data_IF_030349353386
#
_entry.id   IF_030349353386
#
_cell.length_a   1.000
_cell.length_b   1.000
_cell.length_c   1.000
_cell.angle_alpha   90.00
_cell.angle_beta   90.00
_cell.angle_gamma   90.00
#
_symmetry.space_group_name_H-M   'P 1'
#
loop_
_entity.id
_entity.type
_entity.pdbx_description
1 polymer ?
#
# COMPACT_ATOMS: atom_id res chain seq x y z
N UNK A 1 -33.83 57.69 -6.77
CA UNK A 1 -33.69 56.88 -5.70
C UNK A 1 -33.49 54.97 -6.80
N UNK A 2 -34.04 54.74 -7.93
CA UNK A 2 -34.41 53.51 -8.46
C UNK A 2 -32.67 53.49 -9.07
N UNK A 3 -32.10 54.33 -9.21
CA UNK A 3 -30.99 54.22 -10.09
C UNK A 3 -29.93 53.73 -9.20
N UNK A 4 -30.00 53.96 -7.66
CA UNK A 4 -29.43 53.71 -7.03
C UNK A 4 -29.02 52.35 -6.16
N UNK A 5 -30.57 51.81 -6.41
CA UNK A 5 -30.94 50.55 -6.13
C UNK A 5 -30.18 49.47 -7.19
N UNK A 6 -30.51 49.68 -8.40
CA UNK A 6 -29.48 49.38 -10.14
C UNK A 6 -28.82 48.78 -9.46
N UNK A 7 -28.53 50.26 -9.66
CA UNK A 7 -26.55 49.85 -9.28
C UNK A 7 -26.07 49.09 -8.16
N UNK A 8 -26.48 49.09 -6.94
CA UNK A 8 -25.91 48.15 -5.46
C UNK A 8 -26.49 46.77 -5.88
N UNK A 9 -27.41 46.52 -7.12
CA UNK A 9 -27.47 45.27 -7.46
C UNK A 9 -26.91 44.58 -8.65
N UNK A 10 -26.15 45.65 -9.38
CA UNK A 10 -25.00 45.00 -10.21
C UNK A 10 -24.28 44.75 -9.60
N UNK A 11 -23.21 45.96 -8.65
CA UNK A 11 -22.41 45.51 -7.80
C UNK A 11 -22.32 44.15 -6.73
N UNK A 12 -23.47 43.89 -6.78
CA UNK A 12 -24.25 42.87 -5.65
C UNK A 12 -23.48 41.43 -7.17
N UNK A 13 -24.10 41.69 -7.79
CA UNK A 13 -24.24 40.68 -9.07
C UNK A 13 -22.45 40.00 -9.70
N UNK A 14 -21.84 41.09 -9.50
CA UNK A 14 -20.18 41.04 -9.64
C UNK A 14 -19.66 40.29 -9.01
N UNK A 15 -19.78 41.22 -7.53
CA UNK A 15 -19.41 39.67 -5.99
C UNK A 15 -19.87 38.21 -6.38
N UNK A 16 -20.89 38.21 -6.66
CA UNK A 16 -21.42 36.71 -6.28
C UNK A 16 -20.87 36.48 -7.59
N UNK A 17 -20.54 37.02 -8.85
CA UNK A 17 -20.09 35.55 -10.12
C UNK A 17 -18.68 35.63 -9.53
N UNK A 18 -18.18 36.69 -9.05
CA UNK A 18 -16.53 36.24 -8.51
C UNK A 18 -16.26 35.50 -7.62
N UNK A 19 -17.06 34.86 -6.63
CA UNK A 19 -17.47 34.20 -5.54
C UNK A 19 -17.70 32.57 -6.19
N UNK A 20 -18.10 32.23 -7.40
CA UNK A 20 -18.88 31.44 -7.82
C UNK A 20 -18.10 31.10 -8.77
N UNK A 21 -16.71 31.67 -9.76
CA UNK A 21 -15.67 31.37 -10.50
C UNK A 21 -14.71 30.93 -9.13
N UNK A 22 -14.39 31.72 -8.21
CA UNK A 22 -13.41 31.11 -6.90
C UNK A 22 -14.04 29.83 -6.67
N UNK A 23 -15.00 29.32 -6.12
CA UNK A 23 -15.57 28.46 -6.03
C UNK A 23 -15.39 27.09 -7.09
N UNK A 24 -15.54 27.28 -7.85
CA UNK A 24 -15.21 26.21 -9.19
C UNK A 24 -13.82 26.42 -9.30
N UNK A 25 -13.13 27.18 -9.13
CA UNK A 25 -11.79 26.69 -8.96
C UNK A 25 -11.33 25.81 -7.86
N UNK A 26 -11.74 25.81 -6.71
CA UNK A 26 -11.77 25.20 -5.37
C UNK A 26 -12.07 23.08 -5.57
N UNK A 27 -12.93 23.76 -6.11
CA UNK A 27 -13.78 22.20 -6.70
C UNK A 27 -12.78 21.65 -7.50
N UNK A 28 -12.55 22.54 -9.02
CA UNK A 28 -11.23 21.75 -9.81
C UNK A 28 -9.82 20.56 -9.04
N UNK A 29 -9.50 22.14 -7.87
CA UNK A 29 -8.55 21.98 -7.17
C UNK A 29 -8.84 20.00 -6.54
N UNK A 30 -9.81 19.89 -5.61
CA UNK A 30 -10.13 19.21 -4.88
C UNK A 30 -10.07 17.70 -5.54
N UNK A 31 -10.57 17.92 -7.03
CA UNK A 31 -11.18 16.60 -8.03
C UNK A 31 -9.66 16.18 -7.85
N UNK A 32 -8.90 16.79 -9.01
CA UNK A 32 -7.25 17.11 -9.08
C UNK A 32 -6.71 16.29 -8.02
N UNK A 33 -6.91 16.91 -7.02
CA UNK A 33 -6.30 15.81 -5.81
C UNK A 33 -7.07 14.35 -5.29
N UNK A 34 -8.11 14.49 -5.49
CA UNK A 34 -8.62 13.20 -5.00
C UNK A 34 -7.97 12.01 -6.77
N UNK A 35 -8.84 12.37 -7.67
CA UNK A 35 -7.85 11.82 -8.89
C UNK A 35 -6.42 11.30 -8.80
N UNK A 36 -5.17 12.57 -7.97
CA UNK A 36 -3.77 11.77 -7.57
C UNK A 36 -3.58 10.72 -6.53
N UNK A 37 -4.86 11.17 -5.83
CA UNK A 37 -4.34 10.33 -4.48
C UNK A 37 -4.78 8.52 -5.03
N UNK A 38 -5.94 8.65 -5.85
CA UNK A 38 -6.23 7.33 -6.66
C UNK A 38 -4.91 6.92 -7.54
N UNK A 39 -4.65 7.65 -8.04
CA UNK A 39 -3.21 7.21 -8.98
C UNK A 39 -2.24 6.52 -7.86
N UNK A 40 -2.08 7.20 -6.85
CA UNK A 40 -0.91 7.14 -6.10
C UNK A 40 -0.85 5.80 -5.57
N UNK A 41 -2.22 5.02 -5.21
CA UNK A 41 -2.99 4.17 -4.56
C UNK A 41 -2.40 3.10 -5.37
N UNK A 42 -3.18 3.28 -6.60
CA UNK A 42 -2.45 2.37 -8.09
C UNK A 42 -1.34 2.01 -7.78
N UNK A 43 -0.36 2.91 -7.99
CA UNK A 43 1.01 3.05 -8.21
C UNK A 43 1.73 2.18 -7.35
N UNK A 44 1.05 1.98 -5.50
CA UNK A 44 1.41 1.36 -4.95
C UNK A 44 1.14 -0.09 -4.85
N UNK A 45 -0.45 -0.16 -4.90
CA UNK A 45 -0.50 -1.94 -5.33
C UNK A 45 0.23 -2.64 -6.35
N UNK A 46 0.46 -1.82 -7.99
CA UNK A 46 1.35 -2.36 -8.47
C UNK A 46 2.71 -2.78 -8.50
N UNK A 47 3.22 -1.41 -7.61
CA UNK A 47 5.09 -1.92 -6.97
C UNK A 47 4.28 -3.27 -6.06
N UNK A 48 3.25 -3.27 -5.47
CA UNK A 48 3.66 -4.69 -4.29
C UNK A 48 3.73 -5.75 -5.32
N UNK A 49 2.91 -5.76 -6.29
CA UNK A 49 2.93 -7.38 -7.47
C UNK A 49 3.77 -7.08 -8.00
N UNK A 50 5.06 -5.85 -8.17
CA UNK A 50 6.00 -6.24 -9.21
C UNK A 50 6.77 -6.53 -8.17
N UNK A 51 7.57 -6.21 -6.65
CA UNK A 51 8.31 -6.98 -5.60
C UNK A 51 7.70 -7.86 -5.36
N UNK A 52 6.38 -8.55 -5.36
CA UNK A 52 6.23 -9.99 -5.31
C UNK A 52 6.80 -10.95 -6.33
N UNK A 53 6.33 -10.41 -7.43
CA UNK A 53 6.95 -11.67 -8.88
C UNK A 53 8.41 -11.28 -8.65
N UNK A 54 8.97 -10.49 -8.61
CA UNK A 54 10.48 -10.14 -8.34
C UNK A 54 10.69 -11.46 -7.21
N UNK A 55 10.69 -11.35 -6.24
CA UNK A 55 10.57 -12.24 -4.90
C UNK A 55 10.12 -13.73 -5.28
N UNK A 56 9.49 -13.87 -5.98
CA UNK A 56 8.77 -15.06 -6.42
C UNK A 56 9.41 -15.57 -7.68
N UNK A 57 10.35 -15.10 -8.47
CA UNK A 57 10.89 -15.55 -9.22
C UNK A 57 12.87 -15.99 -8.90
N UNK A 58 13.28 -14.86 -8.04
CA UNK A 58 14.15 -14.78 -6.92
C UNK A 58 13.94 -16.31 -6.05
N UNK A 59 12.91 -16.80 -5.43
CA UNK A 59 12.59 -17.96 -4.77
C UNK A 59 12.71 -19.25 -5.48
N UNK A 60 12.14 -19.00 -6.60
CA UNK A 60 12.33 -20.17 -7.83
C UNK A 60 13.82 -20.27 -8.25
N UNK A 61 14.80 -19.44 -7.95
CA UNK A 61 16.50 -19.67 -8.45
C UNK A 61 17.27 -19.92 -7.33
N UNK A 62 16.04 -19.89 -5.99
CA UNK A 62 16.81 -19.45 -4.62
C UNK A 62 16.19 -20.54 -3.99
N UNK A 63 15.61 -22.01 -4.54
CA UNK A 63 14.54 -23.09 -3.75
C UNK A 63 16.04 -24.14 -3.33
N UNK A 64 16.61 -24.02 -2.32
CA UNK A 64 17.71 -24.56 -1.78
C UNK A 64 17.47 -25.90 -0.95
N UNK A 65 17.81 -27.16 -0.92
CA UNK A 65 17.70 -28.23 -0.18
C UNK A 65 17.79 -27.91 0.95
N UNK A 66 18.21 -27.08 1.68
CA UNK A 66 18.64 -26.46 3.13
C UNK A 66 18.82 -24.49 3.44
N UNK A 67 18.37 -24.38 4.14
CA UNK A 67 18.62 -23.31 4.55
C UNK A 67 19.58 -23.19 5.84
N UNK A 68 20.18 -21.51 6.31
CA UNK A 68 20.78 -21.52 7.68
C UNK A 68 19.71 -21.12 8.40
N UNK A 69 19.77 -20.96 9.73
CA UNK A 69 18.86 -20.03 10.60
C UNK A 69 19.24 -18.63 9.85
N UNK A 70 20.05 -17.92 9.80
CA UNK A 70 20.87 -16.73 9.39
C UNK A 70 19.45 -16.12 8.26
N UNK A 71 19.56 -17.03 7.18
CA UNK A 71 19.19 -17.11 5.49
C UNK A 71 17.65 -17.30 6.02
N UNK A 72 16.81 -17.93 6.88
CA UNK A 72 15.40 -17.65 7.22
C UNK A 72 14.72 -16.80 7.72
N UNK A 73 15.96 -16.85 8.82
CA UNK A 73 15.18 -15.40 9.81
C UNK A 73 15.44 -13.95 8.66
N UNK A 74 16.89 -13.64 7.59
CA UNK A 74 16.54 -12.33 6.90
C UNK A 74 15.45 -12.43 6.16
N UNK A 75 15.05 -14.07 5.28
CA UNK A 75 13.79 -13.56 4.25
C UNK A 75 12.53 -13.43 5.09
N UNK A 76 12.07 -13.85 6.18
CA UNK A 76 11.18 -13.95 6.85
C UNK A 76 10.68 -12.16 7.42
N UNK A 77 11.67 -12.00 7.65
CA UNK A 77 12.17 -10.41 8.19
C UNK A 77 11.67 -9.59 6.95
N UNK A 78 11.74 -9.97 5.58
CA UNK A 78 10.93 -9.39 4.22
C UNK A 78 9.28 -9.00 4.48
N UNK A 79 9.41 -10.38 5.04
CA UNK A 79 7.29 -10.43 5.11
C UNK A 79 7.21 -9.75 6.53
N UNK A 80 8.08 -8.71 7.51
CA UNK A 80 7.11 -8.44 8.85
C UNK A 80 7.45 -9.68 10.09
N UNK A 81 7.94 -10.66 9.24
CA UNK A 81 7.80 -12.02 9.99
C UNK A 81 9.39 -12.23 11.07
N UNK A 82 9.23 -13.14 11.99
CA UNK A 82 10.25 -13.37 13.08
C UNK A 82 10.71 -14.92 13.19
N UNK A 83 11.98 -15.96 13.15
CA UNK A 83 11.60 -16.84 13.33
C UNK A 83 12.35 -17.38 14.78
N UNK A 84 12.02 -18.21 15.59
CA UNK A 84 12.72 -18.48 16.63
C UNK A 84 12.36 -20.20 16.72
N UNK A 85 14.05 -20.63 16.97
CA UNK A 85 13.75 -22.40 17.69
C UNK A 85 13.44 -22.54 18.02
N UNK A 86 12.40 -23.52 18.07
CA UNK A 86 11.71 -24.51 19.63
C UNK A 86 12.50 -26.23 19.17
N UNK A 87 13.04 -26.43 20.16
CA UNK A 87 13.40 -28.00 20.14
C UNK A 87 14.23 -27.98 19.09
N UNK A 88 14.00 -29.17 18.42
CA UNK A 88 13.99 -29.59 16.73
C UNK A 88 13.91 -28.91 15.76
N UNK A 89 12.50 -28.21 16.16
CA UNK A 89 11.56 -27.27 14.52
C UNK A 89 12.05 -26.14 15.16
N UNK A 90 11.49 -24.85 13.91
CA UNK A 90 11.18 -23.58 13.85
C UNK A 90 9.95 -22.47 14.05
N UNK A 91 9.87 -22.00 14.54
CA UNK A 91 8.07 -21.07 15.01
C UNK A 91 8.76 -19.91 13.88
N UNK A 92 7.57 -19.97 13.17
CA UNK A 92 7.36 -18.31 12.61
C UNK A 92 6.30 -17.43 13.18
N UNK A 93 6.68 -16.51 13.74
CA UNK A 93 5.53 -15.41 14.55
C UNK A 93 5.68 -14.10 14.08
N UNK A 94 4.62 -13.74 13.36
CA UNK A 94 4.08 -12.04 12.78
C UNK A 94 3.39 -11.76 14.19
N UNK A 95 3.92 -10.41 14.68
CA UNK A 95 3.37 -10.14 15.82
C UNK A 95 3.34 -10.70 16.62
N UNK A 96 4.26 -11.23 17.83
CA UNK A 96 4.48 -12.11 18.28
C UNK A 96 2.98 -13.56 18.29
N UNK A 97 2.55 -13.61 17.16
CA UNK A 97 1.33 -14.62 17.41
C UNK A 97 2.07 -15.21 16.39
N UNK A 98 2.88 -16.90 16.73
CA UNK A 98 2.80 -18.01 15.82
C UNK A 98 2.27 -18.45 14.40
N UNK A 99 2.07 -18.40 13.42
CA UNK A 99 1.74 -18.34 11.81
C UNK A 99 1.87 -19.67 11.66
N UNK A 100 2.99 -20.64 11.60
CA UNK A 100 3.71 -21.38 10.94
C UNK A 100 4.53 -22.19 12.24
N UNK A 101 4.95 -23.55 12.12
CA UNK A 101 6.30 -24.49 12.95
C UNK A 101 6.65 -25.36 11.89
N UNK A 102 7.99 -25.29 11.33
CA UNK A 102 8.25 -26.44 10.93
C UNK A 102 9.73 -26.69 10.50
N UNK A 103 10.41 -27.16 9.50
CA UNK A 103 11.65 -27.18 9.07
C UNK A 103 12.14 -25.32 8.81
N UNK A 104 13.31 -25.13 8.60
CA UNK A 104 13.72 -23.55 7.93
C UNK A 104 13.58 -23.92 6.58
N UNK A 105 13.39 -24.71 5.80
CA UNK A 105 12.58 -25.02 4.34
C UNK A 105 11.12 -24.64 4.13
N UNK A 106 10.36 -25.46 5.18
CA UNK A 106 8.87 -25.30 5.23
C UNK A 106 8.69 -24.19 5.59
N UNK A 107 9.44 -23.21 6.32
CA UNK A 107 8.74 -21.66 6.89
C UNK A 107 9.05 -20.67 5.99
N UNK A 108 10.12 -20.93 5.21
CA UNK A 108 10.48 -20.30 3.84
C UNK A 108 9.23 -20.70 2.88
N UNK A 109 9.25 -21.66 2.29
CA UNK A 109 7.73 -21.93 1.57
C UNK A 109 7.05 -21.62 2.09
N UNK A 110 6.32 -21.44 3.32
CA UNK A 110 5.39 -21.09 4.08
C UNK A 110 5.03 -19.18 3.79
N UNK A 111 6.04 -18.60 3.78
CA UNK A 111 6.56 -17.49 3.36
C UNK A 111 6.22 -16.95 2.02
N UNK A 112 6.68 -17.52 1.45
CA UNK A 112 6.25 -17.32 0.06
C UNK A 112 5.00 -17.97 -0.78
N UNK A 113 4.29 -18.73 -0.08
CA UNK A 113 3.46 -19.38 -0.75
C UNK A 113 2.30 -18.70 0.23
N UNK A 114 1.86 -18.29 1.09
CA UNK A 114 0.88 -17.73 2.01
C UNK A 114 1.27 -16.31 2.61
N UNK A 115 2.36 -15.32 2.82
CA UNK A 115 2.57 -14.36 2.60
C UNK A 115 3.19 -13.20 1.82
N UNK A 116 3.09 -13.67 0.55
CA UNK A 116 2.84 -13.01 -0.45
C UNK A 116 1.69 -12.63 -0.78
N UNK A 117 0.91 -11.40 0.02
CA UNK A 117 0.03 -10.77 -0.82
C UNK A 117 -0.27 -10.26 -1.68
N UNK A 118 -0.45 -11.35 -2.72
CA UNK A 118 -1.19 -10.27 -3.59
C UNK A 118 -2.25 -9.83 -3.52
N UNK A 119 -2.37 -8.59 -4.11
CA UNK A 119 -3.85 -8.01 -3.94
C UNK A 119 -4.99 -8.60 -4.61
N UNK A 120 -5.67 -9.23 -3.80
CA UNK A 120 -6.82 -9.69 -3.99
C UNK A 120 -7.89 -9.13 -5.01
N UNK A 121 -8.09 -9.59 -5.80
CA UNK A 121 -9.19 -8.98 -7.42
C UNK A 121 -10.67 -8.40 -6.32
#
# INVERSE_FOLDING_TARGET
>A
MADNIQQKLDESLVVLTDWLTQWNKIYAIQEDLNRSIQKLDNWIVQWKQIYAIRLTARYANVCKKSYTLTEATALAAVFGCSVVKVGTKYNLLKNNKVLFTGSLVAIVDYCFNNLIDLPSQ
#
